data_IF_979673768953
#
_entry.id   IF_979673768953
#
_cell.length_a   1.000
_cell.length_b   1.000
_cell.length_c   1.000
_cell.angle_alpha   90.00
_cell.angle_beta   90.00
_cell.angle_gamma   90.00
#
_symmetry.space_group_name_H-M   'P 1'
#
loop_
_entity.id
_entity.type
_entity.pdbx_description
1 polymer ?
#
# COMPACT_ATOMS: atom_id res chain seq x y z
N UNK A 1 -102.52 -23.91 81.69
CA UNK A 1 -102.25 -22.65 81.19
C UNK A 1 -100.46 -22.58 80.91
N UNK A 2 -99.37 -23.04 80.15
CA UNK A 2 -98.46 -23.18 79.84
C UNK A 2 -97.85 -21.79 78.98
N UNK A 3 -97.34 -20.83 79.26
CA UNK A 3 -96.76 -19.95 79.00
C UNK A 3 -95.34 -20.01 77.86
N UNK A 4 -95.15 -20.14 76.86
CA UNK A 4 -93.34 -20.37 76.31
C UNK A 4 -92.88 -19.45 75.81
N UNK A 5 -92.00 -18.87 76.53
CA UNK A 5 -91.02 -17.95 76.35
C UNK A 5 -90.01 -18.16 75.45
N UNK A 6 -90.60 -17.17 74.08
CA UNK A 6 -89.38 -17.22 73.55
C UNK A 6 -88.33 -16.53 73.78
N UNK A 7 -86.91 -16.96 74.07
CA UNK A 7 -85.82 -16.52 73.69
C UNK A 7 -85.15 -15.91 73.08
N UNK A 8 -85.11 -14.77 72.45
CA UNK A 8 -84.34 -14.54 71.41
C UNK A 8 -82.66 -14.20 71.76
N UNK A 9 -82.21 -15.52 70.91
CA UNK A 9 -80.90 -15.66 70.83
C UNK A 9 -80.35 -14.05 70.32
N UNK A 10 -79.65 -13.44 70.84
CA UNK A 10 -79.02 -12.38 70.18
C UNK A 10 -77.89 -13.00 69.70
N UNK A 11 -77.48 -12.75 67.95
CA UNK A 11 -76.26 -12.71 67.36
C UNK A 11 -75.30 -11.63 68.05
N UNK A 12 -74.15 -12.00 68.87
CA UNK A 12 -73.31 -11.06 69.06
C UNK A 12 -72.75 -11.41 68.12
N UNK A 13 -72.91 -10.25 66.84
CA UNK A 13 -72.04 -10.18 65.59
C UNK A 13 -70.51 -9.59 66.09
N UNK A 14 -69.41 -10.65 66.35
CA UNK A 14 -68.14 -10.59 66.64
C UNK A 14 -67.39 -9.65 66.10
N UNK A 15 -67.35 -7.91 66.45
CA UNK A 15 -66.46 -7.21 66.04
C UNK A 15 -64.82 -7.35 65.78
N UNK A 16 -64.34 -8.37 66.87
CA UNK A 16 -63.42 -8.82 67.12
C UNK A 16 -63.06 -10.19 65.47
N UNK A 17 -63.75 -10.39 65.15
CA UNK A 17 -63.54 -11.42 64.06
C UNK A 17 -64.06 -10.79 62.68
N UNK A 18 -64.62 -9.86 62.56
CA UNK A 18 -64.26 -9.23 61.21
C UNK A 18 -63.17 -8.59 61.15
N UNK A 19 -62.83 -7.53 62.16
CA UNK A 19 -61.34 -6.97 62.62
C UNK A 19 -59.91 -8.10 61.95
N UNK A 20 -60.14 -9.42 62.90
CA UNK A 20 -58.98 -10.63 62.49
C UNK A 20 -59.32 -10.70 61.26
N UNK A 21 -60.17 -11.05 60.38
CA UNK A 21 -60.63 -11.57 59.13
C UNK A 21 -59.91 -10.17 57.83
N UNK A 22 -60.43 -8.97 58.44
CA UNK A 22 -59.46 -8.06 57.44
C UNK A 22 -57.82 -7.82 57.91
N UNK A 23 -57.63 -8.25 59.07
CA UNK A 23 -56.18 -8.05 59.42
C UNK A 23 -55.02 -9.07 58.89
N UNK A 24 -56.08 -10.09 58.56
CA UNK A 24 -55.57 -11.79 57.69
C UNK A 24 -55.43 -11.32 56.49
N UNK A 25 -56.58 -10.65 55.61
CA UNK A 25 -56.57 -10.35 53.96
C UNK A 25 -55.86 -9.08 54.09
N UNK A 26 -55.17 -8.34 54.86
CA UNK A 26 -54.06 -7.18 54.82
C UNK A 26 -52.55 -8.03 54.63
N UNK A 27 -52.73 -8.71 55.52
CA UNK A 27 -51.47 -9.49 55.76
C UNK A 27 -50.87 -10.09 54.29
N UNK A 28 -52.28 -10.99 54.09
CA UNK A 28 -51.69 -12.05 52.84
C UNK A 28 -51.36 -10.56 51.52
N UNK A 29 -52.43 -9.66 51.67
CA UNK A 29 -51.85 -8.73 50.40
C UNK A 29 -50.62 -8.10 50.43
N UNK A 30 -50.27 -7.86 51.80
CA UNK A 30 -48.55 -7.37 52.17
C UNK A 30 -47.97 -8.79 51.36
N UNK A 31 -47.90 -9.93 51.76
CA UNK A 31 -46.78 -11.36 51.66
C UNK A 31 -46.87 -11.11 49.90
N UNK A 32 -48.10 -11.09 49.34
CA UNK A 32 -48.08 -10.97 48.38
C UNK A 32 -47.50 -10.11 47.02
N UNK A 33 -47.58 -9.00 47.82
CA UNK A 33 -47.14 -7.94 47.31
C UNK A 33 -45.58 -8.35 47.33
N UNK A 34 -45.07 -8.29 48.85
CA UNK A 34 -43.28 -8.65 48.98
C UNK A 34 -42.76 -10.01 47.95
N UNK A 35 -43.37 -11.27 47.68
CA UNK A 35 -43.83 -12.45 46.87
C UNK A 35 -43.50 -11.55 45.33
N UNK A 36 -44.40 -11.16 44.72
CA UNK A 36 -43.71 -10.31 43.74
C UNK A 36 -42.68 -9.42 43.69
N UNK A 37 -42.10 -8.73 44.60
CA UNK A 37 -41.11 -7.75 44.49
C UNK A 37 -40.07 -9.05 44.49
N UNK A 38 -40.01 -9.85 45.71
CA UNK A 38 -38.63 -10.71 45.47
C UNK A 38 -38.31 -11.46 43.81
N UNK A 39 -39.92 -11.50 43.07
CA UNK A 39 -39.43 -12.33 41.81
C UNK A 39 -38.97 -11.48 41.17
N UNK A 40 -39.51 -10.51 40.89
CA UNK A 40 -39.02 -8.85 40.16
C UNK A 40 -37.65 -8.64 40.22
N UNK A 41 -37.42 -8.44 41.38
CA UNK A 41 -36.02 -8.20 42.01
C UNK A 41 -34.94 -9.66 41.20
N UNK A 42 -35.39 -10.23 41.85
CA UNK A 42 -34.13 -11.51 41.23
C UNK A 42 -33.92 -11.43 39.42
N UNK A 43 -35.73 -11.72 38.56
CA UNK A 43 -35.51 -11.23 37.46
C UNK A 43 -34.47 -9.72 37.17
N UNK A 44 -34.46 -9.24 37.79
CA UNK A 44 -33.70 -7.63 37.31
C UNK A 44 -32.11 -7.76 38.08
N UNK A 45 -32.01 -8.74 39.08
CA UNK A 45 -30.29 -9.10 39.07
C UNK A 45 -29.68 -10.17 38.00
N UNK A 46 -30.75 -10.90 37.19
CA UNK A 46 -30.67 -12.12 36.28
C UNK A 46 -30.29 -11.15 35.31
N UNK A 47 -30.59 -10.07 34.71
CA UNK A 47 -30.51 -9.10 33.83
C UNK A 47 -29.43 -8.22 33.80
N UNK A 48 -29.34 -7.79 34.89
CA UNK A 48 -27.94 -6.94 35.47
C UNK A 48 -26.76 -8.27 35.27
N UNK A 49 -26.35 -9.16 36.01
CA UNK A 49 -25.73 -10.05 35.88
C UNK A 49 -25.29 -10.30 34.15
N UNK A 50 -26.70 -10.80 33.32
CA UNK A 50 -26.11 -10.73 31.81
C UNK A 50 -25.23 -9.48 30.96
N UNK A 51 -25.93 -8.30 31.63
CA UNK A 51 -25.64 -6.79 31.00
C UNK A 51 -24.08 -6.35 31.02
N UNK A 52 -23.87 -6.48 32.78
CA UNK A 52 -22.11 -6.72 32.70
C UNK A 52 -21.56 -7.57 32.22
N UNK A 53 -21.94 -8.98 32.30
CA UNK A 53 -21.03 -10.39 31.78
C UNK A 53 -21.10 -9.42 29.70
N UNK A 54 -21.76 -9.04 29.36
CA UNK A 54 -21.70 -8.71 27.85
C UNK A 54 -20.74 -6.89 28.16
N UNK A 55 -21.24 -6.83 28.53
CA UNK A 55 -20.23 -5.14 28.99
C UNK A 55 -18.76 -5.64 29.12
N UNK A 56 -18.26 -6.61 30.09
CA UNK A 56 -16.86 -7.18 30.14
C UNK A 56 -16.50 -7.55 29.07
N UNK A 57 -17.20 -8.28 28.33
CA UNK A 57 -16.69 -9.11 27.14
C UNK A 57 -16.33 -8.42 26.08
N UNK A 58 -17.61 -6.80 25.44
CA UNK A 58 -16.98 -5.90 24.62
C UNK A 58 -15.72 -5.60 25.20
N UNK A 59 -15.86 -4.96 26.60
CA UNK A 59 -14.43 -3.79 27.26
C UNK A 59 -13.00 -4.91 26.66
N UNK A 60 -12.99 -6.43 26.72
CA UNK A 60 -11.92 -7.29 26.50
C UNK A 60 -12.00 -7.27 24.82
N UNK A 61 -12.78 -7.12 23.71
CA UNK A 61 -12.83 -7.45 22.31
C UNK A 61 -12.37 -5.68 22.26
N UNK A 62 -12.62 -4.76 22.62
CA UNK A 62 -12.39 -3.52 22.40
C UNK A 62 -10.71 -3.24 23.19
N UNK A 63 -10.35 -3.68 24.03
CA UNK A 63 -8.97 -3.84 24.53
C UNK A 63 -8.00 -4.22 23.28
N UNK A 64 -8.37 -5.34 22.52
CA UNK A 64 -7.85 -6.16 21.67
C UNK A 64 -7.80 -5.68 20.61
N UNK A 65 -8.50 -4.96 20.01
CA UNK A 65 -8.96 -4.03 18.73
C UNK A 65 -8.30 -3.13 18.63
N UNK A 66 -7.98 -2.25 20.29
CA UNK A 66 -6.98 -1.28 20.88
C UNK A 66 -5.39 -1.54 20.64
N UNK A 67 -4.90 -2.43 20.85
CA UNK A 67 -3.70 -2.74 20.85
C UNK A 67 -3.29 -3.75 19.66
N UNK A 68 -4.50 -4.35 18.60
CA UNK A 68 -4.06 -4.82 17.04
C UNK A 68 -4.11 -3.20 16.21
N UNK A 69 -4.91 -2.40 16.53
CA UNK A 69 -4.81 -0.82 16.22
C UNK A 69 -3.13 -0.16 16.38
N UNK A 70 -2.98 -0.16 17.65
CA UNK A 70 -1.64 0.04 17.95
C UNK A 70 -0.16 -0.58 17.65
N UNK A 71 -0.38 -1.73 17.09
CA UNK A 71 0.41 -2.56 16.55
C UNK A 71 0.75 -2.44 14.59
N UNK A 72 -0.90 -2.12 14.15
CA UNK A 72 -0.90 -1.91 12.80
C UNK A 72 -0.43 -0.09 12.54
N UNK A 73 -0.55 0.33 13.47
CA UNK A 73 -0.04 1.93 13.35
C UNK A 73 1.37 1.84 13.36
N UNK A 74 2.08 1.09 14.55
CA UNK A 74 3.55 1.39 14.48
C UNK A 74 4.14 0.35 12.87
N UNK A 75 3.47 -0.64 12.49
CA UNK A 75 4.27 -0.93 11.54
C UNK A 75 3.82 0.08 10.56
N UNK A 76 2.67 0.58 9.82
CA UNK A 76 2.95 1.45 9.25
C UNK A 76 3.60 2.89 9.38
N UNK A 77 4.06 3.08 10.37
CA UNK A 77 4.96 4.36 10.70
C UNK A 77 6.60 4.00 10.39
N UNK A 78 6.83 2.79 10.81
CA UNK A 78 7.81 1.94 10.48
C UNK A 78 7.92 1.83 8.60
N UNK A 79 7.20 1.53 7.63
CA UNK A 79 6.87 1.82 6.52
C UNK A 79 6.70 2.70 5.72
N UNK A 80 6.29 4.21 6.25
CA UNK A 80 6.13 5.21 5.86
C UNK A 80 8.06 5.81 5.90
N UNK A 81 8.32 5.66 7.16
CA UNK A 81 10.00 6.04 7.22
C UNK A 81 10.75 5.37 6.04
N UNK A 82 10.36 4.20 6.10
CA UNK A 82 11.37 2.82 4.89
C UNK A 82 10.96 3.80 3.20
N UNK A 83 10.03 4.01 3.00
CA UNK A 83 9.71 5.07 1.75
C UNK A 83 10.26 5.98 1.64
N UNK A 84 10.54 6.74 2.69
CA UNK A 84 11.22 8.39 2.57
C UNK A 84 12.16 8.42 2.57
N UNK A 85 13.05 7.24 2.98
CA UNK A 85 14.16 6.91 2.75
C UNK A 85 14.68 6.47 1.47
N UNK A 86 14.18 5.43 1.02
CA UNK A 86 14.19 5.05 -0.57
C UNK A 86 14.11 6.64 -1.73
N UNK A 87 12.28 7.20 -1.30
CA UNK A 87 12.47 8.13 -2.29
C UNK A 87 13.77 9.37 -2.41
N UNK A 88 14.04 9.67 -0.80
CA UNK A 88 15.21 10.61 -0.07
C UNK A 88 16.61 9.90 -1.24
N UNK A 89 17.30 8.39 -1.29
CA UNK A 89 17.97 8.16 -2.06
C UNK A 89 17.71 8.39 -3.33
N UNK A 90 16.73 8.00 -3.67
CA UNK A 90 16.63 8.38 -4.88
C UNK A 90 16.80 9.56 -5.61
N UNK A 91 16.32 10.55 -4.97
CA UNK A 91 16.57 12.21 -5.01
C UNK A 91 18.07 12.44 -5.20
N UNK A 92 18.63 11.90 -4.11
CA UNK A 92 20.66 12.36 -4.19
C UNK A 92 20.85 11.83 -5.40
N UNK A 93 20.52 10.28 -5.86
CA UNK A 93 21.09 9.63 -7.00
C UNK A 93 20.89 10.74 -8.20
N UNK A 94 19.38 11.02 -8.47
CA UNK A 94 18.84 12.12 -9.63
C UNK A 94 19.64 13.15 -9.43
N UNK A 95 20.35 14.34 -8.36
CA UNK A 95 20.99 14.98 -8.16
C UNK A 95 22.34 15.13 -8.43
N UNK A 96 23.22 13.67 -8.24
CA UNK A 96 24.30 13.40 -8.49
C UNK A 96 24.52 13.24 -10.19
N UNK A 97 23.63 12.61 -10.21
CA UNK A 97 23.59 12.64 -11.93
C UNK A 97 23.22 13.80 -12.50
N UNK A 98 22.82 14.58 -12.38
CA UNK A 98 22.60 16.05 -12.88
C UNK A 98 23.72 16.88 -12.56
N UNK A 99 24.34 16.77 -11.80
CA UNK A 99 26.05 17.82 -11.68
C UNK A 99 26.57 17.21 -12.24
N UNK A 100 26.83 15.84 -12.18
CA UNK A 100 28.37 15.57 -12.90
C UNK A 100 27.76 15.55 -14.98
N UNK A 101 26.76 15.36 -15.11
CA UNK A 101 26.53 15.94 -16.54
C UNK A 101 26.41 16.85 -16.74
N UNK A 102 26.00 18.00 -15.93
CA UNK A 102 26.37 19.31 -16.42
C UNK A 102 27.73 19.48 -16.00
N UNK A 103 28.66 19.00 -15.67
CA UNK A 103 30.19 19.22 -15.60
C UNK A 103 30.68 18.94 -16.57
N UNK A 104 30.48 17.97 -17.53
CA UNK A 104 30.95 17.06 -18.68
C UNK A 104 29.96 18.08 -20.07
N UNK A 105 29.39 18.78 -19.75
CA UNK A 105 28.50 19.34 -20.70
C UNK A 105 27.75 18.41 -21.51
N UNK A 106 26.82 17.54 -20.88
CA UNK A 106 25.95 16.54 -21.89
C UNK A 106 24.79 17.01 -21.52
N UNK A 107 24.02 17.72 -22.44
CA UNK A 107 22.93 17.30 -22.11
C UNK A 107 21.90 16.23 -21.97
N UNK A 108 21.37 16.22 -21.17
CA UNK A 108 20.77 15.07 -21.09
C UNK A 108 19.22 15.49 -19.91
N UNK A 109 17.97 14.63 -20.44
CA UNK A 109 16.91 14.73 -19.59
C UNK A 109 16.40 13.56 -18.58
N UNK A 110 16.83 14.08 -17.08
CA UNK A 110 16.43 13.04 -16.28
C UNK A 110 14.74 13.57 -15.68
N UNK A 111 14.48 12.31 -15.47
CA UNK A 111 13.08 12.68 -15.29
C UNK A 111 13.11 12.66 -13.70
N UNK A 112 12.63 13.58 -12.97
CA UNK A 112 12.58 13.86 -11.44
C UNK A 112 11.57 12.95 -10.76
N UNK A 113 10.94 11.85 -11.28
CA UNK A 113 9.82 10.96 -10.45
C UNK A 113 11.15 9.40 -10.75
N UNK A 114 11.30 9.44 -11.84
CA UNK A 114 11.50 7.46 -12.32
C UNK A 114 13.21 7.85 -12.22
N UNK A 115 14.14 8.49 -12.66
CA UNK A 115 15.52 8.28 -12.51
C UNK A 115 15.64 8.15 -14.06
N UNK A 116 14.90 8.11 -14.79
CA UNK A 116 14.92 8.04 -16.18
C UNK A 116 15.67 8.63 -17.23
N UNK A 117 16.44 7.86 -17.87
CA UNK A 117 16.89 9.35 -19.05
C UNK A 117 17.08 8.59 -20.36
N UNK A 118 16.67 9.42 -21.17
CA UNK A 118 15.57 9.35 -22.07
C UNK A 118 16.44 9.56 -23.48
N UNK A 119 16.67 9.39 -24.24
CA UNK A 119 17.78 9.24 -25.82
C UNK A 119 16.17 8.69 -26.66
N UNK A 120 17.15 9.58 -27.71
CA UNK A 120 16.19 9.42 -29.43
C UNK A 120 16.87 8.25 -29.80
N UNK A 121 16.14 7.32 -30.16
CA UNK A 121 16.66 6.12 -30.80
C UNK A 121 17.85 6.64 -32.23
N UNK A 122 17.30 7.83 -32.90
CA UNK A 122 18.46 8.12 -33.94
C UNK A 122 19.92 8.73 -33.47
N UNK A 123 20.15 8.96 -32.30
CA UNK A 123 21.26 8.93 -31.79
C UNK A 123 21.84 8.05 -32.09
N UNK A 124 21.30 6.51 -31.34
CA UNK A 124 21.96 5.27 -31.30
C UNK A 124 22.40 4.66 -32.38
N UNK A 125 21.26 4.70 -33.12
CA UNK A 125 20.66 3.50 -34.47
C UNK A 125 19.94 4.15 -35.84
N UNK A 126 20.70 3.39 -36.91
CA UNK A 126 19.86 3.87 -37.87
C UNK A 126 18.67 3.36 -38.37
N UNK A 127 17.38 3.84 -38.94
CA UNK A 127 16.33 3.34 -38.90
C UNK A 127 16.31 1.96 -39.37
N UNK A 128 15.40 1.23 -38.42
CA UNK A 128 14.85 0.00 -38.89
C UNK A 128 16.45 -1.27 -38.39
N UNK A 129 17.26 -0.48 -37.72
CA UNK A 129 18.87 -1.07 -37.20
C UNK A 129 18.33 -1.51 -35.65
N UNK A 130 18.79 -1.78 -35.50
CA UNK A 130 19.78 -2.28 -33.79
C UNK A 130 21.44 -2.03 -33.47
N UNK A 131 22.24 -2.04 -34.59
CA UNK A 131 23.48 -2.13 -35.11
C UNK A 131 23.64 -0.75 -34.11
N UNK A 132 24.56 -0.49 -32.99
CA UNK A 132 24.86 1.05 -33.17
C UNK A 132 25.85 1.48 -33.94
N UNK A 133 25.85 2.92 -34.40
CA UNK A 133 26.26 3.38 -35.13
C UNK A 133 27.61 4.57 -34.77
N UNK A 134 28.37 4.81 -35.56
CA UNK A 134 29.71 5.45 -34.88
C UNK A 134 29.52 6.63 -33.90
N UNK A 135 28.00 7.48 -34.28
CA UNK A 135 27.85 8.85 -33.33
C UNK A 135 27.05 8.10 -31.98
N UNK A 136 26.32 6.73 -32.02
CA UNK A 136 25.73 6.40 -30.56
C UNK A 136 26.88 6.06 -29.57
N UNK A 137 28.00 5.16 -30.54
CA UNK A 137 29.22 4.87 -29.72
C UNK A 137 29.82 5.98 -29.26
N UNK A 138 30.24 6.82 -29.52
CA UNK A 138 31.07 8.05 -29.16
C UNK A 138 30.06 8.82 -27.96
N UNK A 139 28.53 9.22 -28.23
CA UNK A 139 28.01 9.29 -27.04
C UNK A 139 27.94 8.64 -26.39
N UNK A 140 27.53 6.97 -25.63
CA UNK A 140 27.91 6.01 -24.59
C UNK A 140 29.12 6.30 -23.94
N UNK A 141 30.11 6.62 -24.79
CA UNK A 141 31.47 6.55 -24.24
C UNK A 141 31.77 7.22 -23.27
N UNK A 142 30.65 8.86 -23.59
CA UNK A 142 30.77 9.70 -23.05
C UNK A 142 29.83 9.76 -21.52
N UNK A 143 28.61 9.41 -22.04
CA UNK A 143 27.41 8.57 -20.61
C UNK A 143 27.67 7.55 -20.11
N UNK A 144 28.18 6.58 -20.31
CA UNK A 144 28.68 5.32 -19.46
C UNK A 144 29.63 5.67 -18.41
N UNK A 145 30.56 6.48 -18.36
CA UNK A 145 31.52 6.45 -17.13
C UNK A 145 30.75 7.55 -16.14
N UNK A 146 30.03 8.18 -16.66
CA UNK A 146 29.47 9.42 -16.00
C UNK A 146 28.37 8.15 -15.17
N UNK A 147 27.41 8.07 -15.19
CA UNK A 147 26.32 7.39 -15.34
C UNK A 147 26.80 6.02 -14.30
N UNK A 148 27.63 4.95 -14.53
CA UNK A 148 27.99 4.20 -14.14
C UNK A 148 28.72 4.39 -12.74
N UNK A 149 29.92 5.65 -13.17
CA UNK A 149 30.61 5.93 -12.02
C UNK A 149 29.94 6.47 -10.71
N UNK A 150 28.36 7.39 -11.23
CA UNK A 150 27.62 7.83 -10.05
C UNK A 150 26.99 6.55 -9.68
N UNK A 151 26.27 5.65 -9.82
CA UNK A 151 25.34 4.68 -9.25
C UNK A 151 26.48 3.66 -8.50
N UNK A 152 27.63 3.46 -8.92
CA UNK A 152 28.25 2.30 -8.71
C UNK A 152 29.78 2.98 -7.55
N UNK A 153 29.19 4.46 -7.17
CA UNK A 153 29.79 5.35 -5.64
C UNK A 153 29.54 4.86 -4.85
N UNK A 154 30.44 4.63 -4.07
CA UNK A 154 30.59 4.45 -2.52
C UNK A 154 29.08 5.18 -2.07
N UNK A 155 28.38 5.69 -1.89
CA UNK A 155 27.58 6.22 -1.62
C UNK A 155 26.18 5.19 -1.82
N UNK A 156 26.18 5.04 -3.06
CA UNK A 156 24.83 4.65 -3.79
C UNK A 156 24.74 2.88 -4.05
N UNK A 157 25.93 2.64 -4.29
CA UNK A 157 26.47 1.36 -4.83
C UNK A 157 25.62 -0.03 -4.62
N UNK A 158 25.46 0.44 -3.09
CA UNK A 158 24.60 -0.77 -2.17
C UNK A 158 23.32 -0.83 -2.10
N UNK A 159 22.82 0.26 -3.11
CA UNK A 159 21.04 0.35 -3.08
C UNK A 159 20.69 0.21 -4.27
N UNK A 160 21.33 -0.05 -5.28
CA UNK A 160 21.09 -0.48 -6.50
C UNK A 160 20.93 -2.06 -6.67
N UNK A 161 19.50 -2.15 -7.54
CA UNK A 161 19.18 -3.61 -7.38
C UNK A 161 18.96 -3.53 -8.90
N UNK A 162 18.68 -2.70 -9.93
CA UNK A 162 19.23 -3.02 -11.48
C UNK A 162 19.15 -2.03 -12.30
N UNK A 163 19.79 -1.92 -13.34
CA UNK A 163 19.88 -0.90 -14.53
C UNK A 163 19.15 -1.81 -15.48
N UNK A 164 18.10 -0.80 -16.07
CA UNK A 164 17.29 -1.35 -16.94
C UNK A 164 17.56 -0.39 -18.28
N UNK A 165 18.21 -1.27 -19.20
CA UNK A 165 17.78 -0.42 -20.47
C UNK A 165 16.52 -0.88 -21.56
N UNK A 166 15.86 0.14 -21.69
CA UNK A 166 14.73 -0.20 -22.27
C UNK A 166 14.42 0.27 -23.91
N UNK A 167 14.26 0.00 -24.71
CA UNK A 167 14.18 -0.54 -25.91
C UNK A 167 12.29 0.27 -26.25
N UNK A 168 12.56 1.28 -27.49
CA UNK A 168 11.20 1.78 -27.63
C UNK A 168 10.35 1.54 -28.95
N UNK A 169 9.49 1.49 -29.60
CA UNK A 169 9.43 1.73 -30.99
C UNK A 169 8.41 2.77 -31.20
N UNK A 170 7.84 3.34 -32.29
CA UNK A 170 6.90 4.04 -32.83
C UNK A 170 6.09 2.70 -33.17
N UNK A 171 4.87 3.09 -34.26
CA UNK A 171 3.57 2.16 -34.11
C UNK A 171 3.56 1.99 -35.75
N UNK A 172 4.56 1.62 -36.54
CA UNK A 172 4.36 1.72 -37.97
C UNK A 172 4.38 0.04 -38.80
N UNK A 173 4.77 -0.53 -37.71
CA UNK A 173 5.01 -2.04 -37.57
C UNK A 173 3.91 -2.49 -36.85
N UNK A 174 4.04 -4.21 -37.17
CA UNK A 174 3.47 -4.99 -36.11
C UNK A 174 3.67 -4.91 -34.88
N UNK A 175 3.24 -5.30 -33.95
CA UNK A 175 3.69 -5.49 -32.42
C UNK A 175 4.81 -6.44 -32.37
N UNK A 176 4.67 -7.74 -32.79
CA UNK A 176 6.27 -8.82 -32.70
C UNK A 176 7.18 -8.07 -33.65
N UNK A 177 6.98 -7.95 -34.63
CA UNK A 177 7.92 -7.40 -35.44
C UNK A 177 8.84 -5.93 -34.62
N UNK A 178 8.47 -5.08 -33.66
CA UNK A 178 8.57 -3.75 -33.13
C UNK A 178 9.06 -4.28 -31.65
N UNK A 179 8.23 -5.52 -31.41
CA UNK A 179 9.10 -6.11 -29.95
C UNK A 179 10.44 -6.67 -30.17
N UNK A 180 10.70 -7.36 -31.33
CA UNK A 180 12.11 -7.81 -31.51
C UNK A 180 13.23 -6.68 -31.41
N UNK A 181 12.30 -5.65 -32.47
CA UNK A 181 13.55 -4.51 -32.71
C UNK A 181 13.59 -4.06 -31.60
N UNK A 182 12.92 -3.70 -30.37
CA UNK A 182 13.29 -2.71 -29.50
C UNK A 182 14.27 -3.59 -28.30
N UNK A 183 13.80 -5.06 -28.28
CA UNK A 183 14.26 -6.14 -27.58
C UNK A 183 16.32 -5.93 -27.98
N UNK A 184 16.16 -6.15 -29.34
CA UNK A 184 17.74 -6.12 -30.17
C UNK A 184 18.13 -4.70 -30.17
N UNK A 185 17.62 -3.99 -29.97
CA UNK A 185 18.35 -2.38 -29.70
C UNK A 185 18.83 -2.21 -28.30
N UNK A 186 17.89 -2.62 -27.43
CA UNK A 186 18.47 -2.55 -25.43
C UNK A 186 19.43 -3.67 -25.96
N UNK A 187 19.59 -4.76 -26.21
CA UNK A 187 20.55 -5.55 -25.87
C UNK A 187 21.65 -5.17 -26.76
N UNK A 188 21.83 -4.68 -27.61
CA UNK A 188 22.82 -4.22 -28.33
C UNK A 188 23.85 -3.17 -27.23
N UNK A 189 23.16 -1.89 -27.03
CA UNK A 189 23.23 -1.34 -26.14
C UNK A 189 24.22 -2.08 -24.61
N UNK A 190 23.40 -2.97 -23.73
CA UNK A 190 24.13 -4.02 -22.82
C UNK A 190 25.43 -4.65 -23.44
N UNK A 191 25.18 -5.28 -24.61
CA UNK A 191 26.73 -5.60 -25.19
C UNK A 191 27.16 -4.95 -25.44
N UNK A 192 27.37 -3.43 -25.50
CA UNK A 192 28.15 -3.17 -25.83
C UNK A 192 29.00 -2.40 -24.52
N UNK A 193 28.52 -1.75 -23.40
CA UNK A 193 28.27 -1.73 -21.77
C UNK A 193 29.70 -2.82 -21.46
N UNK A 194 29.18 -3.83 -21.89
CA UNK A 194 29.99 -5.15 -21.00
C UNK A 194 31.11 -5.53 -21.96
N UNK A 195 31.22 -5.17 -23.45
CA UNK A 195 32.33 -5.29 -24.16
C UNK A 195 32.95 -4.61 -24.15
N UNK A 196 32.70 -4.00 -25.12
CA UNK A 196 33.26 -2.95 -26.56
C UNK A 196 33.26 -1.22 -25.36
N UNK A 197 32.96 -0.69 -23.80
CA UNK A 197 33.09 0.30 -23.48
C UNK A 197 34.09 0.61 -22.77
N UNK A 198 34.06 1.94 -22.70
CA UNK A 198 35.57 2.50 -22.13
C UNK A 198 35.42 2.07 -20.18
N UNK A 199 34.41 2.13 -19.89
CA UNK A 199 34.09 1.29 -18.61
C UNK A 199 35.30 0.24 -18.08
N UNK A 200 36.07 0.39 -17.07
CA UNK A 200 36.77 -0.56 -16.27
C UNK A 200 36.51 -2.32 -16.22
N UNK A 201 37.21 -2.90 -15.64
CA UNK A 201 37.15 -4.01 -15.78
C UNK A 201 35.68 -4.27 -14.70
N UNK A 202 36.39 -3.52 -13.58
CA UNK A 202 35.59 -3.64 -12.15
C UNK A 202 34.30 -3.19 -12.17
N UNK A 203 34.22 -2.51 -13.14
CA UNK A 203 32.70 -1.81 -13.45
C UNK A 203 32.25 -2.41 -14.07
N UNK A 204 32.11 -3.41 -15.40
CA UNK A 204 31.86 -4.16 -16.18
C UNK A 204 31.17 -5.28 -15.67
N UNK A 205 32.07 -6.23 -14.17
CA UNK A 205 31.98 -6.93 -13.64
C UNK A 205 30.47 -6.68 -12.85
N UNK A 206 30.59 -5.61 -12.14
CA UNK A 206 29.38 -5.06 -11.23
C UNK A 206 28.63 -5.18 -11.82
N UNK A 207 28.60 -3.94 -13.49
CA UNK A 207 27.33 -3.80 -14.10
C UNK A 207 26.73 -5.27 -14.49
N UNK A 208 27.44 -6.58 -14.84
CA UNK A 208 26.84 -7.34 -15.04
C UNK A 208 25.76 -8.84 -14.27
N UNK A 209 26.31 -8.05 -12.59
CA UNK A 209 25.16 -8.56 -12.01
C UNK A 209 23.45 -7.82 -11.77
N UNK A 210 23.67 -6.37 -12.46
CA UNK A 210 22.35 -5.57 -12.64
C UNK A 210 22.21 -5.07 -13.50
N UNK A 211 22.63 -5.18 -14.74
CA UNK A 211 22.07 -5.02 -16.05
C UNK A 211 21.22 -5.76 -16.73
N UNK A 212 20.02 -5.21 -17.55
CA UNK A 212 19.35 -6.20 -17.91
C UNK A 212 18.88 -5.08 -19.29
N UNK A 213 18.06 -6.04 -20.67
CA UNK A 213 17.56 -5.26 -21.80
C UNK A 213 16.42 -5.47 -21.97
N UNK A 214 15.00 -5.04 -22.23
CA UNK A 214 14.07 -5.05 -22.22
C UNK A 214 13.71 -4.35 -23.58
N UNK A 215 12.98 -5.21 -24.42
CA UNK A 215 11.46 -4.08 -25.59
C UNK A 215 10.42 -4.34 -24.87
N UNK A 216 10.27 -3.07 -25.67
CA UNK A 216 8.67 -2.73 -25.07
C UNK A 216 7.96 -2.52 -26.18
N UNK A 217 8.45 -2.57 -27.64
CA UNK A 217 7.53 -2.34 -28.66
C UNK A 217 7.02 -0.72 -28.92
N UNK A 218 5.88 -0.80 -29.04
CA UNK A 218 5.23 0.56 -29.01
C UNK A 218 3.90 0.41 -27.53
N UNK A 219 4.19 -0.45 -26.60
CA UNK A 219 3.45 -0.09 -25.76
C UNK A 219 3.15 0.87 -24.52
N UNK A 220 3.98 1.78 -24.67
CA UNK A 220 4.28 3.46 -24.13
C UNK A 220 4.37 4.58 -25.08
N UNK A 221 3.62 4.58 -25.90
CA UNK A 221 3.90 5.59 -26.87
C UNK A 221 3.71 6.93 -26.01
N UNK A 222 4.66 8.23 -27.04
CA UNK A 222 4.94 9.33 -26.71
C UNK A 222 3.37 10.06 -27.05
N UNK A 223 2.36 10.99 -26.37
CA UNK A 223 1.82 11.99 -27.36
C UNK A 223 1.71 12.97 -27.32
N UNK A 224 1.41 14.00 -28.26
CA UNK A 224 2.02 15.21 -28.72
C UNK A 224 0.93 16.04 -27.56
N UNK A 225 0.60 17.30 -27.88
CA UNK A 225 -0.09 17.92 -27.11
C UNK A 225 -1.53 18.11 -27.50
N UNK A 226 -1.54 17.65 -29.04
CA UNK A 226 -3.07 17.14 -29.95
C UNK A 226 -3.89 15.99 -29.03
N UNK A 227 -2.88 14.90 -28.19
CA UNK A 227 -3.45 13.37 -27.91
C UNK A 227 -2.62 12.70 -28.99
N UNK A 228 -2.43 12.88 -30.46
CA UNK A 228 -1.77 12.23 -30.67
C UNK A 228 -0.21 11.64 -30.63
N UNK A 229 0.10 10.36 -31.32
CA UNK A 229 1.02 9.81 -31.23
C UNK A 229 2.27 10.38 -31.96
N UNK A 230 3.08 10.97 -30.67
CA UNK A 230 4.60 11.75 -31.54
C UNK A 230 5.53 10.68 -31.75
N UNK A 231 5.80 9.97 -33.01
CA UNK A 231 6.23 8.85 -33.94
C UNK A 231 7.80 8.77 -33.65
N UNK A 232 8.36 10.46 -33.14
CA UNK A 232 9.30 10.43 -33.32
C UNK A 232 10.08 10.47 -31.57
N UNK A 233 9.31 10.98 -30.70
CA UNK A 233 9.42 10.85 -29.40
C UNK A 233 9.48 9.25 -28.88
N UNK A 234 8.67 8.89 -29.34
CA UNK A 234 8.41 7.26 -29.38
C UNK A 234 9.18 6.07 -29.76
N UNK A 235 10.09 6.17 -30.34
CA UNK A 235 11.76 5.69 -30.91
C UNK A 235 12.79 6.45 -29.75
N UNK A 236 12.89 5.51 -29.08
CA UNK A 236 13.41 6.28 -28.13
C UNK A 236 13.94 4.96 -27.25
N UNK A 237 15.75 4.91 -26.74
CA UNK A 237 15.66 3.86 -25.43
C UNK A 237 15.83 4.81 -23.75
N UNK A 238 15.50 4.22 -23.35
CA UNK A 238 15.27 4.46 -21.63
C UNK A 238 16.48 3.70 -20.84
N UNK A 239 17.31 4.94 -20.40
CA UNK A 239 18.14 4.13 -19.26
C UNK A 239 17.55 4.26 -18.04
N UNK A 240 17.27 3.36 -17.04
CA UNK A 240 16.25 3.63 -15.93
C UNK A 240 17.91 2.71 -14.45
N UNK A 241 17.41 2.90 -13.60
CA UNK A 241 17.68 2.23 -12.27
C UNK A 241 16.91 1.88 -11.53
N UNK A 242 16.67 0.79 -10.63
CA UNK A 242 15.63 0.40 -10.22
C UNK A 242 16.79 0.31 -8.05
N UNK A 243 16.62 0.62 -7.08
CA UNK A 243 16.63 0.59 -5.59
C UNK A 243 15.91 -0.38 -5.37
N UNK A 244 16.55 -1.33 -4.34
CA UNK A 244 16.57 -2.58 -4.20
C UNK A 244 15.09 -2.74 -3.22
N UNK A 245 14.95 -1.36 -2.51
CA UNK A 245 13.21 -1.59 -1.73
C UNK A 245 12.07 -1.42 -2.78
N UNK A 246 12.67 -1.17 -3.94
CA UNK A 246 11.63 -0.63 -4.39
C UNK A 246 10.11 -1.10 -4.95
N UNK A 247 10.54 -2.40 -5.33
CA UNK A 247 9.42 -3.63 -5.21
C UNK A 247 8.57 -3.50 -3.87
N UNK A 248 8.60 -2.88 -3.03
CA UNK A 248 7.78 -2.76 -1.75
C UNK A 248 7.02 -1.35 -1.83
N UNK A 249 7.91 -0.59 -2.21
CA UNK A 249 6.84 0.93 -2.03
C UNK A 249 5.77 0.37 -3.48
N UNK A 250 6.22 0.13 -4.46
CA UNK A 250 5.22 -0.61 -5.60
C UNK A 250 3.95 -1.59 -5.01
N UNK A 251 4.08 -2.10 -4.35
CA UNK A 251 3.20 -3.02 -3.49
C UNK A 251 1.95 -2.27 -2.58
N UNK A 252 2.82 -1.53 -1.80
CA UNK A 252 2.61 -0.84 -0.61
C UNK A 252 1.31 0.16 -1.28
N UNK A 253 1.78 0.67 -2.62
CA UNK A 253 0.97 1.73 -3.47
C UNK A 253 -0.48 1.09 -3.94
N UNK A 254 -0.15 -0.03 -4.03
CA UNK A 254 -1.05 -1.32 -4.57
C UNK A 254 -2.36 -1.61 -3.90
N UNK A 255 -1.97 -1.27 -2.47
CA UNK A 255 -3.00 -1.94 -1.37
C UNK A 255 -3.35 -0.51 -1.04
N UNK A 256 -2.97 0.42 -1.21
CA UNK A 256 -3.14 2.11 -0.76
C UNK A 256 -4.61 2.32 -1.39
N UNK A 257 -3.91 2.59 -2.96
CA UNK A 257 -5.45 2.41 -4.14
C UNK A 257 -6.42 1.57 -4.04
N UNK A 258 -5.95 0.11 -3.68
CA UNK A 258 -7.46 -0.98 -3.40
C UNK A 258 -8.07 -0.58 -1.94
N UNK A 259 -7.49 0.05 -1.27
CA UNK A 259 -8.28 0.39 -0.01
C UNK A 259 -9.05 1.63 -0.42
N UNK A 260 -9.10 2.52 -0.64
CA UNK A 260 -9.52 4.01 -1.70
C UNK A 260 -10.92 3.56 -2.25
N UNK A 261 -10.97 2.09 -2.75
CA UNK A 261 -12.09 1.91 -3.82
C UNK A 261 -13.20 0.98 -2.82
N UNK A 262 -13.08 1.05 -1.35
CA UNK A 262 -14.56 0.15 -0.91
C UNK A 262 -15.26 1.07 -0.01
#
# INVERSE_FOLDING_TARGET
>A
MRRRDHVKKEENVSYWQSYSDMMAALLLIFVLVIAVAIVALNDYKEKLAEQNEELLARQDLLEKQADEYLKLKEELEEKQTEIDNIIGVKQEIIEALNQEFSKEEIAINIDQQTGAIVFDASILYDRSKSELKGEGIQFLDRFLPIYIGVLFSSEFKDDIAEIIIEGHTDTDSGYMYNLGLSQDRALSVVEYCLSDSSLSKEQKEQLRSVITANGRSFSNPVYDADGKVDLAKSRRVEVKFRLKDEEMIQELQGILERGDTQ
#
